data_IF_320530769886
#
_entry.id   IF_320530769886
#
_cell.length_a   1.000
_cell.length_b   1.000
_cell.length_c   1.000
_cell.angle_alpha   90.00
_cell.angle_beta   90.00
_cell.angle_gamma   90.00
#
_symmetry.space_group_name_H-M   'P 1'
#
loop_
_entity.id
_entity.type
_entity.pdbx_description
1 polymer ?
#
# COMPACT_ATOMS: atom_id res chain seq x y z
N UNK A 1 -9.33 -15.56 10.76
CA UNK A 1 -9.37 -14.80 9.57
C UNK A 1 -8.77 -15.73 8.82
N UNK A 2 -8.87 -16.27 7.68
CA UNK A 2 -7.99 -16.88 6.69
C UNK A 2 -7.36 -16.08 5.89
N UNK A 3 -5.96 -16.49 5.96
CA UNK A 3 -4.59 -15.77 5.28
C UNK A 3 -4.85 -16.22 4.08
N UNK A 4 -4.86 -14.78 3.26
CA UNK A 4 -5.55 -14.46 1.79
C UNK A 4 -3.98 -14.84 1.66
N UNK A 5 -3.25 -16.02 0.88
CA UNK A 5 -1.60 -16.13 0.53
C UNK A 5 -2.18 -16.15 -1.15
N UNK A 6 -0.79 -15.12 -0.97
CA UNK A 6 -0.78 -14.53 -2.69
C UNK A 6 -0.66 -16.17 -3.42
N UNK A 7 -0.62 -15.56 -4.20
CA UNK A 7 -1.03 -16.94 -5.50
C UNK A 7 -0.57 -16.05 -7.19
N UNK A 8 0.19 -16.54 -7.86
CA UNK A 8 0.81 -15.60 -9.32
C UNK A 8 1.28 -16.94 -9.45
N UNK A 9 0.64 -17.35 -11.15
CA UNK A 9 1.41 -17.94 -12.25
C UNK A 9 2.66 -17.54 -13.19
N UNK A 10 3.30 -18.28 -12.39
CA UNK A 10 5.03 -18.65 -13.13
C UNK A 10 4.84 -18.78 -14.33
N UNK A 11 6.07 -18.07 -15.30
CA UNK A 11 5.80 -18.41 -16.27
C UNK A 11 6.34 -19.51 -16.80
N UNK A 12 6.72 -20.87 -16.53
CA UNK A 12 6.48 -22.02 -16.18
C UNK A 12 5.05 -22.44 -15.85
N UNK A 13 4.03 -22.26 -16.27
CA UNK A 13 3.00 -22.71 -15.61
C UNK A 13 2.66 -22.94 -14.63
N UNK A 14 4.04 -23.18 -13.46
CA UNK A 14 3.46 -23.34 -12.49
C UNK A 14 2.79 -22.38 -10.83
N UNK A 15 1.96 -22.34 -9.99
CA UNK A 15 1.24 -21.57 -9.27
C UNK A 15 2.56 -21.36 -8.23
N UNK A 16 3.01 -20.12 -7.77
CA UNK A 16 3.77 -19.80 -6.97
C UNK A 16 2.70 -18.91 -5.75
N UNK A 17 3.29 -19.73 -4.69
CA UNK A 17 2.49 -18.98 -2.97
C UNK A 17 3.13 -18.53 -2.53
N UNK A 18 2.31 -17.54 -1.62
CA UNK A 18 3.43 -17.09 -0.52
C UNK A 18 3.81 -15.93 -0.56
N UNK A 19 5.46 -16.16 -0.11
CA UNK A 19 6.47 -15.48 0.03
C UNK A 19 7.17 -14.79 -1.49
N UNK A 20 7.05 -16.66 -2.04
CA UNK A 20 7.47 -16.49 -3.26
C UNK A 20 6.77 -16.01 -4.48
N UNK A 21 5.30 -15.49 -4.30
CA UNK A 21 4.43 -14.71 -5.31
C UNK A 21 4.61 -13.68 -4.43
N UNK A 22 5.17 -12.98 -3.31
CA UNK A 22 5.24 -11.63 -2.95
C UNK A 22 6.26 -11.48 -3.66
N UNK A 23 7.61 -11.84 -3.71
CA UNK A 23 8.62 -11.60 -4.47
C UNK A 23 8.81 -11.17 -5.56
N UNK A 24 8.06 -12.22 -6.38
CA UNK A 24 8.14 -12.14 -8.29
C UNK A 24 7.34 -11.13 -7.93
N UNK A 25 6.09 -10.57 -7.64
CA UNK A 25 5.33 -9.48 -7.84
C UNK A 25 6.43 -7.74 -7.30
N UNK A 26 6.89 -8.16 -6.29
CA UNK A 26 8.19 -6.81 -6.06
C UNK A 26 8.82 -6.78 -6.99
N UNK A 27 9.48 -7.95 -7.68
CA UNK A 27 10.62 -8.17 -9.15
C UNK A 27 9.65 -7.38 -10.54
N UNK A 28 8.67 -7.74 -10.48
CA UNK A 28 7.75 -6.99 -11.59
C UNK A 28 7.37 -5.57 -11.52
N UNK A 29 7.96 -4.84 -10.18
CA UNK A 29 7.09 -3.57 -9.84
C UNK A 29 8.83 -2.59 -9.89
N UNK A 30 9.54 -3.21 -10.28
CA UNK A 30 10.90 -2.70 -9.88
C UNK A 30 12.07 -3.21 -9.40
N UNK A 31 11.37 -3.91 -8.48
CA UNK A 31 12.19 -4.29 -7.40
C UNK A 31 11.99 -3.51 -6.28
N UNK A 32 12.64 -4.04 -5.23
CA UNK A 32 12.37 -3.59 -3.84
C UNK A 32 12.08 -1.73 -3.68
N UNK A 33 13.27 -1.07 -4.25
CA UNK A 33 13.30 -0.13 -3.66
C UNK A 33 12.39 0.91 -4.88
N UNK A 34 11.96 0.34 -6.02
CA UNK A 34 10.33 1.28 -6.68
C UNK A 34 9.13 0.77 -5.86
N UNK A 35 9.09 -0.42 -5.29
CA UNK A 35 8.43 -1.10 -4.19
C UNK A 35 7.86 -0.35 -2.99
N UNK A 36 8.90 -0.19 -2.43
CA UNK A 36 8.72 1.03 -1.11
C UNK A 36 8.31 2.32 -1.63
N UNK A 37 8.95 2.61 -2.94
CA UNK A 37 8.78 4.15 -3.20
C UNK A 37 7.17 4.15 -3.06
N UNK A 38 6.88 3.57 -4.25
CA UNK A 38 5.06 3.31 -4.37
C UNK A 38 4.63 3.19 -2.95
N UNK A 39 4.74 2.18 -2.78
CA UNK A 39 4.48 1.98 -1.15
C UNK A 39 4.40 3.56 0.03
N UNK A 40 5.34 3.72 0.04
CA UNK A 40 5.75 5.04 0.69
C UNK A 40 4.92 6.20 0.18
N UNK A 41 4.79 6.63 -1.00
CA UNK A 41 4.03 7.61 -1.28
C UNK A 41 2.76 7.30 -1.34
N UNK A 42 2.06 5.82 -1.15
CA UNK A 42 0.66 6.14 -1.24
C UNK A 42 -0.01 6.43 0.15
N UNK A 43 1.21 5.77 1.08
CA UNK A 43 0.76 5.76 2.75
C UNK A 43 0.85 7.66 2.81
N UNK A 44 2.06 8.06 2.61
CA UNK A 44 2.15 9.15 2.60
C UNK A 44 0.49 10.37 2.24
N UNK A 45 0.37 10.28 1.69
CA UNK A 45 -0.45 11.02 0.67
C UNK A 45 -2.36 10.70 1.57
N UNK A 46 -2.51 9.28 1.56
CA UNK A 46 -3.46 8.94 2.96
C UNK A 46 -3.24 9.81 4.56
N UNK A 47 -1.55 9.70 4.97
CA UNK A 47 -1.85 10.73 6.14
C UNK A 47 -2.12 12.32 5.67
N UNK A 48 -1.60 12.47 4.98
CA UNK A 48 -1.84 14.21 4.08
C UNK A 48 -3.24 14.71 4.13
N UNK A 49 -4.02 13.24 3.68
CA UNK A 49 -5.31 13.72 3.44
C UNK A 49 -6.11 13.85 5.08
N UNK A 50 -5.95 12.94 5.60
CA UNK A 50 -6.55 12.81 6.92
C UNK A 50 -6.13 13.66 7.64
N UNK A 51 -4.64 14.41 7.60
CA UNK A 51 -4.44 15.63 8.52
C UNK A 51 -5.12 16.64 8.18
N UNK A 52 -5.39 16.95 6.57
CA UNK A 52 -5.83 18.57 5.85
C UNK A 52 -7.26 18.26 6.26
N UNK A 53 -8.25 17.43 6.48
CA UNK A 53 -9.15 17.15 6.82
C UNK A 53 -9.39 17.34 8.22
N UNK A 54 -8.62 17.17 8.83
CA UNK A 54 -8.83 17.24 10.51
C UNK A 54 -8.67 19.33 10.89
N UNK A 55 -7.63 19.51 9.67
CA UNK A 55 -7.32 21.09 9.72
C UNK A 55 -8.17 21.87 9.54
N UNK A 56 -9.15 21.18 8.28
CA UNK A 56 -10.28 22.23 8.00
C UNK A 56 -11.61 21.90 8.15
N UNK A 57 -11.83 21.42 9.69
CA UNK A 57 -12.67 21.18 10.09
C UNK A 57 -13.38 21.88 10.91
N UNK A 58 -14.07 22.23 10.36
CA UNK A 58 -14.64 23.75 11.23
C UNK A 58 -14.88 23.78 12.59
N UNK A 59 -14.45 24.37 13.15
CA UNK A 59 -14.84 24.47 14.46
C UNK A 59 -15.49 25.65 15.16
N UNK A 60 -16.96 25.58 15.21
CA UNK A 60 -17.68 26.69 15.90
C UNK A 60 -17.18 27.15 17.33
N UNK A 61 -16.19 28.03 17.23
CA UNK A 61 -16.30 28.98 19.03
C UNK A 61 -17.13 30.26 19.23
N UNK A 62 -18.05 30.29 19.85
CA UNK A 62 -18.40 30.85 20.09
C UNK A 62 -17.58 31.85 21.19
N UNK A 63 -17.65 33.45 20.56
CA UNK A 63 -16.94 34.52 21.02
C UNK A 63 -17.79 34.78 22.34
N UNK A 64 -16.76 35.32 23.03
CA UNK A 64 -17.49 35.78 24.45
C UNK A 64 -17.71 36.63 24.61
#
# INVERSE_FOLDING_TARGET
>A
MSQKTLRVLGKNGKMLGGGAAQLRRIKERGGWDAYHAELIGRVAEKVYEEVMEEMNRPSFKIAK
#
